data_IF_763493965337
#
_entry.id   IF_763493965337
#
_cell.length_a   1.000
_cell.length_b   1.000
_cell.length_c   1.000
_cell.angle_alpha   90.00
_cell.angle_beta   90.00
_cell.angle_gamma   90.00
#
_symmetry.space_group_name_H-M   'P 1'
#
loop_
_entity.id
_entity.type
_entity.pdbx_description
1 polymer ?
#
# COMPACT_ATOMS: atom_id res chain seq x y z
N UNK A 1 -30.53 -21.67 5.68
CA UNK A 1 -29.12 -20.68 5.54
C UNK A 1 -29.26 -19.66 6.07
N UNK A 2 -30.58 -18.79 5.32
CA UNK A 2 -30.74 -17.71 6.09
C UNK A 2 -30.68 -17.10 7.31
N UNK A 3 -31.06 -17.85 8.72
CA UNK A 3 -30.39 -17.18 9.92
C UNK A 3 -28.96 -17.10 9.85
N UNK A 4 -28.60 -17.68 9.35
CA UNK A 4 -26.55 -17.66 9.09
C UNK A 4 -26.44 -15.96 8.78
N UNK A 5 -26.93 -16.05 7.52
CA UNK A 5 -26.74 -15.31 6.59
C UNK A 5 -27.09 -13.58 7.61
N UNK A 6 -28.06 -13.72 7.86
CA UNK A 6 -28.88 -12.43 8.85
C UNK A 6 -27.88 -12.24 10.29
N UNK A 7 -27.73 -13.48 10.66
CA UNK A 7 -26.67 -13.51 11.90
C UNK A 7 -25.19 -12.82 11.63
N UNK A 8 -24.64 -13.04 10.18
CA UNK A 8 -23.63 -12.91 10.06
C UNK A 8 -23.75 -11.49 9.61
N UNK A 9 -24.46 -10.60 8.99
CA UNK A 9 -24.72 -9.63 8.48
C UNK A 9 -24.60 -8.34 9.20
N UNK A 10 -25.51 -8.77 10.39
CA UNK A 10 -25.34 -8.42 11.67
C UNK A 10 -24.18 -8.10 12.34
N UNK A 11 -23.41 -9.00 13.00
CA UNK A 11 -22.02 -9.25 13.20
C UNK A 11 -21.04 -8.12 12.71
N UNK A 12 -20.63 -7.52 13.72
CA UNK A 12 -19.36 -6.45 13.51
C UNK A 12 -19.66 -4.76 13.47
N UNK A 13 -21.48 -4.72 13.29
CA UNK A 13 -21.52 -3.23 13.56
C UNK A 13 -21.52 -2.81 14.64
N UNK A 14 -20.73 -1.31 14.72
CA UNK A 14 -20.95 -0.33 15.86
C UNK A 14 -21.77 0.46 16.05
N UNK A 15 -22.32 0.70 16.80
CA UNK A 15 -23.10 1.26 17.23
C UNK A 15 -23.36 2.83 18.64
N UNK A 16 -23.57 3.72 18.18
CA UNK A 16 -23.67 4.82 19.36
C UNK A 16 -24.59 4.59 20.64
N UNK A 17 -24.61 5.33 21.26
CA UNK A 17 -24.87 4.99 22.75
C UNK A 17 -25.67 5.79 23.29
N UNK A 18 -25.10 7.21 22.80
CA UNK A 18 -25.53 8.64 22.98
C UNK A 18 -24.89 8.85 24.15
N UNK A 19 -25.05 9.74 24.95
CA UNK A 19 -24.59 10.28 26.42
C UNK A 19 -25.04 10.18 27.69
N UNK A 20 -24.51 10.27 28.68
CA UNK A 20 -24.75 10.22 29.74
C UNK A 20 -24.22 11.02 30.50
N UNK A 21 -25.65 12.15 31.20
CA UNK A 21 -24.80 13.36 31.56
C UNK A 21 -24.84 13.19 33.71
N UNK A 22 -23.04 12.78 34.03
CA UNK A 22 -22.81 12.91 35.52
C UNK A 22 -21.74 13.66 35.96
N UNK A 23 -21.95 14.27 37.00
CA UNK A 23 -21.09 15.50 37.32
C UNK A 23 -20.89 16.65 36.73
N UNK A 24 -21.97 17.36 36.37
CA UNK A 24 -21.59 18.31 35.08
C UNK A 24 -20.95 18.13 33.90
N UNK A 25 -20.72 16.55 33.69
CA UNK A 25 -20.32 16.35 32.37
C UNK A 25 -20.66 15.10 31.67
N UNK A 26 -20.05 15.68 30.18
CA UNK A 26 -21.22 14.39 29.53
C UNK A 26 -20.58 13.36 28.83
N UNK A 27 -21.02 12.18 29.19
CA UNK A 27 -20.03 11.19 28.93
C UNK A 27 -20.48 10.12 28.07
N UNK A 28 -19.79 10.10 26.61
CA UNK A 28 -20.08 9.54 25.13
C UNK A 28 -20.31 7.97 25.62
N UNK A 29 -21.27 7.82 25.34
CA UNK A 29 -21.53 5.78 25.56
C UNK A 29 -21.07 5.35 23.76
N UNK A 30 -20.15 4.26 23.50
CA UNK A 30 -19.79 3.84 22.75
C UNK A 30 -19.82 2.35 22.58
N UNK A 31 -20.89 1.50 21.59
CA UNK A 31 -20.61 0.05 21.21
C UNK A 31 -20.05 -0.14 20.40
N UNK A 32 -18.53 -0.99 21.01
CA UNK A 32 -17.80 -1.58 19.47
C UNK A 32 -18.27 -3.18 19.82
N UNK A 33 -18.46 -3.01 18.17
CA UNK A 33 -19.37 -4.47 18.32
C UNK A 33 -17.71 -5.28 16.70
N UNK A 34 -17.47 -4.34 16.08
CA UNK A 34 -16.54 -4.54 15.41
C UNK A 34 -14.85 -5.27 16.04
N UNK A 35 -14.76 -6.62 15.59
CA UNK A 35 -13.55 -7.66 16.03
C UNK A 35 -12.81 -7.95 14.73
N UNK A 36 -11.79 -8.25 14.43
CA UNK A 36 -11.33 -9.46 14.11
C UNK A 36 -10.57 -10.91 14.37
N UNK A 37 -11.08 -10.84 15.60
CA UNK A 37 -11.26 -11.91 16.39
C UNK A 37 -11.68 -13.27 16.06
N UNK A 38 -11.23 -14.42 15.72
CA UNK A 38 -12.79 -15.54 15.80
C UNK A 38 -12.84 -16.23 16.43
N UNK A 39 -13.06 -16.22 17.36
CA UNK A 39 -13.73 -16.17 18.58
C UNK A 39 -14.98 -15.39 18.93
N UNK A 40 -14.90 -14.24 18.87
CA UNK A 40 -16.15 -13.31 19.07
C UNK A 40 -17.28 -14.03 17.40
N UNK A 41 -16.64 -13.99 16.33
CA UNK A 41 -17.56 -14.39 15.56
C UNK A 41 -18.17 -16.27 15.60
N UNK A 42 -17.35 -17.15 16.66
CA UNK A 42 -17.96 -18.40 17.22
C UNK A 42 -19.05 -18.39 17.82
N UNK A 43 -18.68 -16.88 18.62
CA UNK A 43 -19.99 -17.02 20.05
C UNK A 43 -20.96 -15.89 18.99
N UNK A 44 -21.09 -15.56 18.11
CA UNK A 44 -21.93 -15.45 17.11
C UNK A 44 -23.58 -16.39 17.61
N UNK A 45 -24.65 -15.55 17.95
CA UNK A 45 -25.95 -16.15 18.32
C UNK A 45 -26.50 -16.60 16.83
N UNK A 46 -26.46 -17.67 16.07
CA UNK A 46 -27.28 -17.91 15.18
C UNK A 46 -28.85 -17.81 15.17
N UNK A 47 -29.49 -18.53 15.97
CA UNK A 47 -30.49 -18.99 16.31
C UNK A 47 -31.09 -19.05 17.77
N UNK A 48 -32.02 -19.30 18.12
CA UNK A 48 -32.65 -19.90 19.97
C UNK A 48 -33.98 -20.65 19.32
N UNK A 49 -33.38 -22.12 20.37
CA UNK A 49 -34.54 -23.28 19.72
C UNK A 49 -34.81 -24.05 21.56
N UNK A 50 -35.98 -23.66 22.10
CA UNK A 50 -36.13 -24.48 23.09
C UNK A 50 -35.53 -23.74 24.45
N UNK A 51 -35.22 -22.67 23.96
CA UNK A 51 -34.71 -21.47 25.05
C UNK A 51 -32.61 -21.39 24.82
N UNK A 52 -32.40 -22.35 24.32
CA UNK A 52 -30.90 -22.41 24.25
C UNK A 52 -30.63 -21.95 22.94
N UNK A 53 -29.62 -21.21 22.75
CA UNK A 53 -29.03 -20.28 22.10
C UNK A 53 -28.23 -21.16 21.45
N UNK A 54 -28.42 -21.21 19.78
CA UNK A 54 -27.29 -22.09 19.04
C UNK A 54 -26.40 -21.24 18.27
N UNK A 55 -24.86 -21.35 18.70
CA UNK A 55 -23.73 -20.52 18.31
C UNK A 55 -23.31 -20.87 17.02
N UNK A 56 -22.67 -20.05 16.33
CA UNK A 56 -22.22 -19.94 14.71
C UNK A 56 -20.99 -20.71 14.95
N UNK A 57 -20.61 -21.05 15.79
CA UNK A 57 -19.28 -22.54 16.37
C UNK A 57 -19.48 -23.55 16.16
N UNK A 58 -21.06 -23.95 16.25
CA UNK A 58 -21.52 -25.10 16.66
C UNK A 58 -22.06 -25.57 15.29
N UNK A 59 -22.30 -24.92 14.52
CA UNK A 59 -23.04 -25.05 12.80
C UNK A 59 -22.22 -24.93 11.93
N UNK A 60 -20.84 -24.39 12.05
CA UNK A 60 -20.07 -23.98 11.10
C UNK A 60 -18.51 -23.86 11.43
N UNK A 61 -17.63 -24.57 10.32
CA UNK A 61 -16.18 -23.97 10.72
C UNK A 61 -15.71 -22.46 10.60
N UNK A 62 -15.08 -22.39 11.28
CA UNK A 62 -14.52 -20.94 11.21
C UNK A 62 -13.37 -20.67 11.09
N UNK A 63 -12.55 -20.07 9.82
CA UNK A 63 -11.05 -20.13 9.82
C UNK A 63 -10.84 -18.85 8.89
N UNK A 64 -9.44 -18.00 9.08
CA UNK A 64 -8.65 -17.30 8.64
C UNK A 64 -8.60 -17.61 7.05
N UNK A 65 -8.99 -16.78 5.97
CA UNK A 65 -8.96 -17.39 4.74
C UNK A 65 -8.34 -15.72 3.75
N UNK A 66 -7.21 -16.52 3.00
CA UNK A 66 -6.95 -15.05 1.84
C UNK A 66 -8.48 -14.85 1.45
N UNK A 67 -8.54 -13.47 0.57
CA UNK A 67 -9.06 -12.99 -0.23
C UNK A 67 -9.30 -13.79 -1.16
N UNK A 68 -10.32 -14.01 -1.90
CA UNK A 68 -10.08 -14.73 -3.60
C UNK A 68 -9.09 -13.37 -4.04
N UNK A 69 -7.69 -14.17 -4.65
CA UNK A 69 -7.12 -13.69 -5.98
C UNK A 69 -7.69 -13.14 -6.83
N UNK A 70 -7.28 -11.57 -7.70
CA UNK A 70 -7.99 -11.42 -8.56
C UNK A 70 -6.57 -11.88 -9.96
N UNK A 71 -5.72 -12.22 -9.41
CA UNK A 71 -4.31 -12.52 -10.45
C UNK A 71 -3.14 -13.41 -9.18
N UNK A 72 -2.26 -13.43 -10.06
CA UNK A 72 -1.08 -14.18 -9.41
C UNK A 72 0.40 -13.37 -9.84
N UNK A 73 1.06 -13.66 -8.89
CA UNK A 73 2.02 -12.08 -9.49
C UNK A 73 3.81 -13.20 -9.40
N UNK A 74 4.39 -12.47 -10.16
CA UNK A 74 5.68 -13.69 -10.03
C UNK A 74 6.73 -12.55 -10.55
N UNK A 75 8.14 -13.09 -9.86
CA UNK A 75 9.54 -12.17 -10.68
C UNK A 75 10.09 -12.93 -10.36
N UNK A 76 10.64 -13.01 -11.95
CA UNK A 76 12.37 -13.86 -11.95
C UNK A 76 11.56 -15.45 -11.96
N UNK A 77 10.07 -15.70 -12.23
CA UNK A 77 9.84 -17.31 -12.44
C UNK A 77 9.72 -17.66 -10.73
N UNK A 78 9.83 -17.04 -9.77
CA UNK A 78 9.31 -17.00 -8.52
C UNK A 78 8.06 -16.44 -7.79
N UNK A 79 7.09 -17.31 -7.06
CA UNK A 79 6.12 -16.40 -6.28
C UNK A 79 6.60 -14.69 -5.90
N UNK A 80 5.71 -13.66 -6.34
CA UNK A 80 5.99 -12.74 -5.32
C UNK A 80 5.16 -11.20 -5.51
N UNK A 81 5.23 -10.68 -4.56
CA UNK A 81 4.45 -9.75 -4.18
C UNK A 81 4.78 -8.68 -5.34
N UNK A 82 3.38 -8.02 -6.48
CA UNK A 82 4.09 -7.02 -7.06
C UNK A 82 3.32 -5.23 -6.19
N UNK A 83 4.42 -4.70 -6.21
CA UNK A 83 3.60 -3.45 -5.74
C UNK A 83 3.87 -2.22 -6.90
N UNK A 84 2.56 -1.92 -7.57
CA UNK A 84 2.15 -0.66 -8.01
C UNK A 84 2.24 1.02 -7.41
N UNK A 85 3.39 1.53 -7.53
CA UNK A 85 2.82 3.10 -7.46
C UNK A 85 2.35 4.13 -8.69
N UNK A 86 1.52 4.57 -8.47
CA UNK A 86 0.88 5.44 -9.38
C UNK A 86 1.05 7.20 -8.64
N UNK A 87 2.03 8.15 -9.82
CA UNK A 87 2.52 9.41 -9.09
C UNK A 87 0.84 9.91 -9.43
N UNK A 88 0.58 11.05 -8.85
CA UNK A 88 -0.52 12.04 -8.32
C UNK A 88 -0.15 13.04 -9.89
N UNK A 89 -1.09 13.45 -10.40
CA UNK A 89 -0.87 14.60 -11.68
C UNK A 89 -0.10 15.63 -11.47
N UNK A 90 0.48 16.06 -11.93
CA UNK A 90 1.78 17.25 -11.74
C UNK A 90 2.98 16.91 -11.10
N UNK A 91 2.70 16.08 -10.12
CA UNK A 91 4.09 15.20 -9.27
C UNK A 91 5.23 15.40 -10.30
N UNK A 92 6.28 15.32 -9.53
CA UNK A 92 7.95 15.31 -10.09
C UNK A 92 8.24 14.04 -10.19
N UNK A 93 8.27 12.94 -11.18
CA UNK A 93 8.60 11.52 -10.98
C UNK A 93 9.95 10.95 -10.93
N UNK A 94 10.75 12.11 -10.89
CA UNK A 94 12.65 11.64 -10.83
C UNK A 94 12.43 11.82 -8.56
N UNK A 95 11.98 13.27 -8.46
CA UNK A 95 11.55 13.43 -6.85
C UNK A 95 10.62 12.29 -6.16
N UNK A 96 9.45 12.07 -6.68
CA UNK A 96 9.10 10.96 -6.15
C UNK A 96 9.35 9.66 -6.22
N UNK A 97 10.15 9.14 -7.02
CA UNK A 97 11.09 7.55 -7.21
C UNK A 97 12.04 7.88 -6.17
N UNK A 98 13.18 9.27 -5.56
CA UNK A 98 14.23 8.99 -4.71
C UNK A 98 13.45 8.81 -3.26
N UNK A 99 12.00 9.24 -2.98
CA UNK A 99 11.41 9.31 -1.71
C UNK A 99 10.35 7.64 -1.58
N UNK A 100 10.45 7.47 -3.01
CA UNK A 100 9.88 5.73 -2.48
C UNK A 100 11.23 4.78 -2.53
N UNK A 101 12.31 4.93 -2.97
CA UNK A 101 13.55 4.41 -2.83
C UNK A 101 13.75 4.46 -1.09
N UNK A 102 14.00 5.68 -0.27
CA UNK A 102 14.03 5.99 0.80
C UNK A 102 13.03 5.22 1.65
N UNK A 103 11.84 5.03 1.36
CA UNK A 103 10.61 4.48 2.41
C UNK A 103 10.75 2.98 2.15
N UNK A 104 11.53 2.33 0.54
CA UNK A 104 11.65 0.75 0.77
C UNK A 104 12.68 0.55 1.56
N UNK A 105 13.69 1.51 1.57
CA UNK A 105 15.16 1.51 2.64
C UNK A 105 14.62 1.41 3.73
N UNK A 106 14.00 2.20 3.81
CA UNK A 106 13.15 2.21 6.08
C UNK A 106 12.66 1.19 6.19
N UNK A 107 11.82 0.83 4.96
CA UNK A 107 10.68 -0.49 5.36
C UNK A 107 11.77 -2.20 5.46
N UNK A 108 12.68 -1.56 4.71
CA UNK A 108 13.47 -2.59 4.51
C UNK A 108 14.44 -3.60 5.73
N UNK A 109 14.19 -2.25 6.68
CA UNK A 109 14.89 -2.56 8.24
C UNK A 109 14.25 -3.26 9.19
N UNK A 110 12.86 -3.37 9.26
CA UNK A 110 11.66 -3.77 9.73
C UNK A 110 11.00 -4.98 8.94
N UNK A 111 11.45 -5.39 8.06
CA UNK A 111 11.04 -6.52 7.61
C UNK A 111 11.51 -8.03 7.93
N UNK A 112 10.66 -9.02 7.95
CA UNK A 112 10.64 -10.24 8.51
C UNK A 112 11.91 -11.19 7.85
N UNK A 113 12.39 -12.05 8.46
CA UNK A 113 13.42 -13.05 7.48
C UNK A 113 12.80 -13.42 6.70
N UNK A 114 13.58 -13.40 5.53
CA UNK A 114 12.99 -14.14 4.20
C UNK A 114 12.23 -13.32 3.45
N UNK A 115 12.29 -11.72 3.80
CA UNK A 115 11.39 -10.95 3.00
C UNK A 115 12.05 -9.97 2.47
N UNK A 116 12.12 -9.63 1.19
CA UNK A 116 13.14 -8.63 0.59
C UNK A 116 11.87 -7.70 -0.31
N UNK A 117 11.96 -5.95 -0.13
CA UNK A 117 11.82 -5.66 -1.01
C UNK A 117 12.52 -4.89 -1.97
N UNK A 118 14.00 -5.08 -2.42
CA UNK A 118 14.75 -4.62 -3.40
C UNK A 118 15.10 -4.70 -4.58
N UNK A 119 13.81 -5.11 -4.95
CA UNK A 119 13.54 -5.51 -6.31
C UNK A 119 12.89 -4.24 -7.08
N UNK A 120 13.47 -3.22 -7.45
CA UNK A 120 12.65 -2.38 -8.76
C UNK A 120 12.44 -2.89 -9.81
N UNK A 121 10.89 -2.95 -10.16
CA UNK A 121 10.88 -3.83 -11.66
C UNK A 121 10.95 -2.84 -12.60
N UNK A 122 10.79 -1.46 -12.41
CA UNK A 122 10.10 -0.42 -13.25
C UNK A 122 10.30 1.09 -12.50
N UNK A 123 10.86 2.00 -13.11
CA UNK A 123 11.47 2.93 -12.82
C UNK A 123 11.15 4.61 -13.95
N UNK A 124 10.45 4.65 -14.15
CA UNK A 124 9.99 6.21 -15.08
C UNK A 124 11.25 6.88 -14.98
N UNK A 125 11.91 7.04 -13.86
CA UNK A 125 12.87 8.09 -13.82
C UNK A 125 14.43 8.15 -14.27
N UNK A 126 14.31 6.69 -14.43
CA UNK A 126 15.23 5.59 -15.30
C UNK A 126 15.78 6.83 -16.67
N UNK A 127 14.37 6.92 -17.42
CA UNK A 127 14.22 7.50 -18.66
C UNK A 127 14.71 8.97 -18.54
N UNK A 128 14.06 9.77 -17.72
CA UNK A 128 14.37 10.95 -17.37
C UNK A 128 15.68 11.28 -17.37
N UNK A 129 16.64 10.56 -16.19
CA UNK A 129 17.69 10.98 -15.92
C UNK A 129 19.02 10.64 -16.85
N UNK A 130 18.48 9.71 -17.57
CA UNK A 130 19.50 9.49 -19.29
C UNK A 130 19.37 10.18 -20.36
N UNK A 131 17.62 10.93 -20.23
CA UNK A 131 18.07 11.92 -21.58
C UNK A 131 18.12 13.06 -20.95
N UNK A 132 18.57 13.76 -19.53
CA UNK A 132 18.91 14.69 -19.21
C UNK A 132 20.82 14.97 -18.89
N UNK A 133 20.97 13.39 -18.94
CA UNK A 133 22.82 12.98 -19.07
C UNK A 133 23.06 13.39 -20.25
N UNK A 134 22.18 12.70 -21.25
CA UNK A 134 22.38 12.92 -22.99
C UNK A 134 22.54 14.66 -23.26
N UNK A 135 21.72 15.05 -23.05
CA UNK A 135 21.50 16.32 -23.39
C UNK A 135 22.99 17.44 -22.61
N UNK A 136 22.52 17.08 -21.61
CA UNK A 136 24.02 17.59 -21.02
C UNK A 136 25.41 17.18 -21.82
N UNK A 137 25.87 15.98 -21.99
CA UNK A 137 27.04 15.65 -22.99
C UNK A 137 26.85 15.70 -24.23
N UNK A 138 25.93 16.28 -25.05
CA UNK A 138 25.53 17.06 -26.26
C UNK A 138 26.05 18.24 -26.24
N UNK A 139 25.50 19.59 -25.19
CA UNK A 139 25.53 20.11 -24.81
C UNK A 139 27.16 20.71 -24.14
N UNK A 140 28.03 19.71 -23.65
CA UNK A 140 29.28 20.04 -23.30
C UNK A 140 30.34 19.97 -24.56
N UNK A 141 29.65 18.62 -25.01
CA UNK A 141 30.45 18.51 -26.73
C UNK A 141 30.39 19.76 -27.49
N UNK A 142 29.30 20.36 -27.74
CA UNK A 142 29.23 21.38 -28.63
C UNK A 142 29.82 22.64 -28.38
N UNK A 143 29.76 23.40 -27.03
CA UNK A 143 30.54 24.00 -26.24
C UNK A 143 32.62 23.94 -26.51
N UNK A 144 32.80 22.88 -26.81
CA UNK A 144 34.24 22.18 -26.79
C UNK A 144 34.40 22.81 -28.54
N UNK A 145 33.65 22.07 -29.41
CA UNK A 145 33.30 22.35 -30.28
C UNK A 145 33.64 23.69 -31.04
N UNK A 146 32.68 24.39 -30.47
CA UNK A 146 32.55 25.90 -30.71
C UNK A 146 33.92 26.76 -30.15
N UNK A 147 34.13 26.56 -29.00
CA UNK A 147 35.31 26.81 -28.47
C UNK A 147 36.85 26.62 -29.34
N UNK A 148 37.13 25.23 -29.74
CA UNK A 148 37.98 24.77 -31.30
C UNK A 148 37.81 25.58 -32.10
N UNK A 149 36.69 26.19 -32.63
CA UNK A 149 36.25 26.59 -33.81
C UNK A 149 36.60 28.20 -34.42
N UNK A 150 36.42 28.47 -32.54
CA UNK A 150 36.39 30.32 -32.44
C UNK A 150 38.14 30.65 -31.89
N UNK A 151 38.97 29.85 -31.66
CA UNK A 151 40.50 29.74 -31.20
C UNK A 151 40.92 29.55 -32.74
N UNK A 152 40.17 28.91 -33.50
CA UNK A 152 40.84 28.56 -35.09
C UNK A 152 41.04 30.00 -35.35
N UNK A 153 39.98 30.55 -35.60
CA UNK A 153 40.01 31.78 -36.96
C UNK A 153 40.07 33.05 -35.84
N UNK A 154 39.61 33.07 -34.42
CA UNK A 154 40.37 34.71 -33.70
C UNK A 154 41.55 34.48 -33.47
N UNK A 155 42.43 33.46 -32.96
CA UNK A 155 43.61 33.28 -33.46
C UNK A 155 44.25 33.82 -34.20
N UNK A 156 44.58 35.63 -34.56
CA UNK A 156 45.04 36.17 -35.76
C UNK A 156 46.62 35.77 -35.76
N UNK A 157 46.93 34.82 -36.78
CA UNK A 157 47.93 34.56 -37.70
C UNK A 157 48.29 35.73 -38.40
N UNK A 158 48.85 37.01 -37.49
CA UNK A 158 49.47 37.92 -38.19
C UNK A 158 49.73 38.87 -36.93
#
# INVERSE_FOLDING_TARGET
MDDIEKAVKQFGANTGGGFVDQNRAEYVIRNIGRTTRLEDLRSLVVTVRNGQPILLGQVAALDYAPRFKRGDAGANGKPAVILSVQKQPGADSVALTRLVERALGDLGKTLPAGVKADTVLFRQANFIEASIGNVADALRDAVIVVAIVLFAFLLNVR
#
